data_IF_173551758656
#
_entry.id   IF_173551758656
#
_cell.length_a   1.000
_cell.length_b   1.000
_cell.length_c   1.000
_cell.angle_alpha   90.00
_cell.angle_beta   90.00
_cell.angle_gamma   90.00
#
_symmetry.space_group_name_H-M   'P 1'
#
loop_
_entity.id
_entity.type
_entity.pdbx_description
1 polymer ?
#
# COMPACT_ATOMS: atom_id res chain seq x y z
N UNK A 1 5.88 13.38 30.63
CA UNK A 1 5.82 14.21 29.70
C UNK A 1 4.89 14.18 28.83
N UNK A 2 3.95 15.32 28.20
CA UNK A 2 3.07 14.85 27.14
C UNK A 2 2.82 15.13 26.14
N UNK A 3 2.80 13.69 25.08
CA UNK A 3 3.08 13.91 23.73
C UNK A 3 2.79 14.70 23.16
N UNK A 4 3.52 15.89 21.81
CA UNK A 4 3.30 16.71 20.79
C UNK A 4 1.80 15.85 20.56
N UNK A 5 0.24 16.47 20.34
CA UNK A 5 -0.71 15.92 20.00
C UNK A 5 -0.34 16.10 18.35
N UNK A 6 0.47 16.79 17.85
CA UNK A 6 0.42 16.65 16.40
C UNK A 6 1.70 15.71 15.70
N UNK A 7 2.59 14.87 16.55
CA UNK A 7 2.82 13.83 16.37
C UNK A 7 2.48 12.55 16.55
N UNK A 8 0.97 13.21 17.50
CA UNK A 8 0.26 11.58 18.00
C UNK A 8 -0.56 11.54 16.77
N UNK A 9 -1.21 11.84 15.83
CA UNK A 9 -1.97 12.33 14.61
C UNK A 9 -1.27 11.64 13.78
N UNK A 10 0.12 12.27 13.55
CA UNK A 10 1.09 11.96 12.45
C UNK A 10 1.42 10.25 12.63
N UNK A 11 1.32 10.10 13.59
CA UNK A 11 2.27 8.51 13.84
C UNK A 11 0.29 7.86 14.06
N UNK A 12 -0.05 8.34 13.99
CA UNK A 12 -1.99 7.35 13.97
C UNK A 12 -2.19 7.72 12.60
N UNK A 13 -2.13 8.10 11.85
CA UNK A 13 -2.14 8.43 10.45
C UNK A 13 -1.77 7.21 9.85
N UNK A 14 -0.06 6.95 9.80
CA UNK A 14 0.51 5.50 9.65
C UNK A 14 -0.27 4.61 9.82
N UNK A 15 0.14 4.50 11.49
CA UNK A 15 -0.56 3.24 11.52
C UNK A 15 -1.55 2.85 11.82
N UNK A 16 -2.77 3.56 11.86
CA UNK A 16 -3.66 3.31 11.05
C UNK A 16 -4.32 2.42 9.75
N UNK A 17 -3.55 3.31 8.79
CA UNK A 17 -3.62 3.09 7.38
C UNK A 17 -3.30 1.67 7.51
N UNK A 18 -2.15 1.21 8.41
CA UNK A 18 -1.27 -0.39 8.05
C UNK A 18 -2.68 -1.35 9.03
N UNK A 19 -2.79 -0.87 10.60
CA UNK A 19 -3.86 -1.57 10.77
C UNK A 19 -4.98 -1.99 10.63
N UNK A 20 -5.84 -0.96 9.47
CA UNK A 20 -6.73 -0.90 9.39
C UNK A 20 -6.82 -1.65 8.16
N UNK A 21 -5.84 -1.97 6.94
CA UNK A 21 -5.29 -2.91 5.86
C UNK A 21 -5.65 -4.20 6.80
N UNK A 22 -4.10 -4.13 7.31
CA UNK A 22 -4.17 -5.70 7.92
C UNK A 22 -5.64 -6.30 8.61
N UNK A 23 -7.18 -5.72 9.17
CA UNK A 23 -7.44 -6.23 9.88
C UNK A 23 -8.56 -6.38 8.14
N UNK A 24 -8.85 -5.09 7.30
CA UNK A 24 -9.85 -5.45 6.35
C UNK A 24 -9.70 -6.22 5.35
N UNK A 25 -8.06 -6.86 4.99
CA UNK A 25 -8.11 -8.38 4.07
C UNK A 25 -8.59 -9.35 3.88
N UNK A 26 -9.05 -9.52 5.63
CA UNK A 26 -9.47 -10.33 6.14
C UNK A 26 -10.96 -10.91 5.23
N UNK A 27 -11.52 -9.77 4.70
CA UNK A 27 -13.29 -9.74 4.64
C UNK A 27 -13.29 -8.90 2.94
N UNK A 28 -11.88 -9.33 2.38
CA UNK A 28 -11.75 -8.69 1.12
C UNK A 28 -12.49 -9.44 0.17
N UNK A 29 -13.11 -8.48 -1.06
CA UNK A 29 -13.83 -9.49 -1.86
C UNK A 29 -15.49 -9.75 -1.31
N UNK A 30 -15.48 -9.98 -0.24
CA UNK A 30 -16.84 -10.60 0.32
C UNK A 30 -18.06 -9.49 -0.07
N UNK A 31 -18.79 -9.69 0.12
CA UNK A 31 -20.01 -9.01 0.08
C UNK A 31 -20.72 -8.40 1.40
N UNK A 32 -20.94 -7.63 1.73
CA UNK A 32 -21.64 -6.79 3.24
C UNK A 32 -22.50 -7.70 3.15
N UNK A 33 -22.44 -8.23 4.88
CA UNK A 33 -22.96 -9.07 5.64
C UNK A 33 -23.27 -10.29 5.31
N UNK A 34 -22.03 -11.03 4.19
CA UNK A 34 -21.27 -12.02 4.03
C UNK A 34 -20.77 -12.84 4.87
N UNK A 35 -20.11 -12.35 6.01
CA UNK A 35 -19.00 -13.11 6.97
C UNK A 35 -19.61 -12.37 8.22
N UNK A 36 -19.16 -13.29 9.23
CA UNK A 36 -19.32 -12.51 10.63
C UNK A 36 -18.43 -11.39 11.10
N UNK A 37 -19.04 -10.29 12.14
CA UNK A 37 -18.20 -9.58 12.12
C UNK A 37 -16.36 -9.22 12.75
N UNK A 38 -15.73 -8.83 12.30
CA UNK A 38 -14.24 -8.85 12.18
C UNK A 38 -14.17 -7.67 13.29
N UNK A 39 -13.22 -8.45 14.59
CA UNK A 39 -13.51 -7.59 15.93
C UNK A 39 -12.13 -7.43 16.09
N UNK A 40 -11.37 -7.98 15.60
CA UNK A 40 -9.76 -8.17 15.94
C UNK A 40 -8.79 -8.19 15.04
N UNK A 41 -7.56 -8.65 14.62
CA UNK A 41 -6.43 -8.70 13.91
C UNK A 41 -6.30 -10.25 13.39
N UNK A 42 -7.24 -10.75 12.44
CA UNK A 42 -6.82 -12.31 12.70
C UNK A 42 -6.27 -12.88 11.47
N UNK A 43 -5.92 -12.15 10.62
CA UNK A 43 -5.49 -12.31 9.31
C UNK A 43 -6.34 -13.06 8.48
N UNK A 44 -5.49 -14.14 7.66
CA UNK A 44 -6.51 -14.92 6.80
C UNK A 44 -6.60 -14.17 5.30
N UNK A 45 -8.43 -13.85 4.98
CA UNK A 45 -8.57 -13.82 3.78
C UNK A 45 -7.89 -14.02 2.48
N UNK A 46 -7.98 -13.73 1.03
CA UNK A 46 -7.78 -14.32 -0.13
C UNK A 46 -6.40 -14.79 -0.46
N UNK A 47 -5.41 -13.71 0.62
CA UNK A 47 -4.13 -14.30 0.65
C UNK A 47 -3.46 -15.25 1.65
N UNK A 48 -4.36 -15.30 2.50
CA UNK A 48 -4.20 -16.38 3.89
C UNK A 48 -2.74 -16.10 4.21
N UNK A 49 -3.05 -14.56 5.13
CA UNK A 49 -2.58 -13.90 6.05
C UNK A 49 -1.88 -14.22 7.70
N UNK A 50 -1.20 -14.54 8.10
CA UNK A 50 -0.96 -14.41 9.16
C UNK A 50 -1.52 -13.04 10.07
N UNK A 51 -1.64 -12.82 11.49
CA UNK A 51 -2.74 -11.79 12.06
C UNK A 51 -1.39 -10.74 12.00
N UNK A 52 -1.92 -9.09 11.47
CA UNK A 52 -0.56 -8.49 11.30
C UNK A 52 -0.04 -8.25 9.79
N UNK A 53 -0.44 -8.80 9.16
CA UNK A 53 0.65 -8.79 8.06
C UNK A 53 -0.50 -7.78 6.78
N UNK A 54 -0.27 -6.65 6.23
CA UNK A 54 -0.66 -5.79 5.52
C UNK A 54 -0.52 -6.26 4.19
N UNK A 55 -1.13 -5.54 3.35
CA UNK A 55 -1.16 -5.68 1.70
C UNK A 55 -0.20 -4.67 0.65
N UNK A 56 -0.82 -4.55 0.40
CA UNK A 56 -0.09 -3.33 -0.95
C UNK A 56 -0.37 -1.57 -0.32
N UNK A 57 -1.40 -1.80 -0.25
CA UNK A 57 -2.37 -0.18 0.69
C UNK A 57 -0.93 0.32 1.56
N UNK A 58 -0.37 -0.31 2.56
CA UNK A 58 0.71 -0.34 3.14
C UNK A 58 2.25 0.17 2.52
N UNK A 59 2.55 -1.15 1.64
CA UNK A 59 3.60 -1.48 1.11
C UNK A 59 3.98 -0.10 0.21
N UNK A 60 2.88 0.54 -0.44
CA UNK A 60 3.01 1.59 -0.72
C UNK A 60 3.01 2.66 -0.47
N UNK A 61 2.46 2.93 0.88
CA UNK A 61 2.65 4.09 1.73
C UNK A 61 4.25 4.13 2.06
N UNK A 62 4.60 3.29 2.29
CA UNK A 62 6.23 2.71 3.32
C UNK A 62 7.10 3.38 1.86
N UNK A 63 6.87 2.64 0.71
CA UNK A 63 7.34 3.07 -0.31
C UNK A 63 7.50 4.90 -0.77
N UNK A 64 6.61 5.70 -0.82
CA UNK A 64 6.49 7.44 -0.18
C UNK A 64 6.78 7.84 0.70
N UNK A 65 6.70 7.46 1.84
CA UNK A 65 7.08 7.75 3.20
C UNK A 65 8.70 7.59 3.00
N UNK A 66 9.85 6.35 2.43
CA UNK A 66 11.08 6.72 2.38
C UNK A 66 11.29 7.53 1.22
N UNK A 67 10.96 7.54 0.44
CA UNK A 67 11.05 8.44 -0.50
C UNK A 67 10.92 10.17 -0.22
N UNK A 68 10.40 10.46 0.56
CA UNK A 68 9.97 11.94 1.13
C UNK A 68 11.25 12.16 2.12
N UNK A 69 11.48 10.76 2.64
CA UNK A 69 12.56 10.73 3.73
C UNK A 69 14.06 10.99 3.21
N UNK A 70 13.87 10.49 1.48
CA UNK A 70 15.21 10.99 1.05
C UNK A 70 15.16 12.20 0.14
N UNK A 71 13.80 12.64 -0.22
CA UNK A 71 13.69 13.73 -1.00
C UNK A 71 12.44 14.52 -0.26
N UNK A 72 12.55 15.68 0.55
CA UNK A 72 10.93 16.09 0.55
C UNK A 72 10.31 16.58 -0.30
N UNK A 73 10.94 17.40 -1.14
CA UNK A 73 10.34 17.85 -2.65
C UNK A 73 9.63 16.43 -3.69
N UNK A 74 9.62 15.48 -2.46
CA UNK A 74 9.66 14.06 -4.02
C UNK A 74 9.88 13.95 -4.63
N UNK A 75 11.17 12.97 -5.43
CA UNK A 75 11.59 12.47 -6.74
C UNK A 75 11.00 11.09 -7.58
N UNK A 76 9.80 11.71 -8.25
CA UNK A 76 9.18 10.42 -8.69
C UNK A 76 9.69 9.50 -9.38
N UNK A 77 10.85 9.92 -9.79
CA UNK A 77 11.56 8.46 -10.47
C UNK A 77 12.23 7.44 -8.92
N UNK A 78 12.62 8.63 -8.03
CA UNK A 78 13.05 7.27 -6.82
C UNK A 78 11.55 6.36 -6.40
N UNK A 79 10.60 7.24 -6.52
CA UNK A 79 9.41 6.68 -5.92
C UNK A 79 8.96 5.50 -6.35
N UNK A 80 8.98 5.76 -7.86
CA UNK A 80 8.92 4.76 -9.03
C UNK A 80 10.01 3.04 -8.66
N UNK A 81 10.83 3.58 -8.67
CA UNK A 81 11.87 2.86 -8.28
C UNK A 81 11.43 2.08 -7.15
N UNK A 82 11.31 2.51 -6.00
CA UNK A 82 11.03 2.16 -5.08
C UNK A 82 9.57 0.88 -4.52
N UNK A 83 8.34 1.22 -5.67
CA UNK A 83 7.77 0.59 -5.85
C UNK A 83 8.11 -0.59 -6.93
N UNK A 84 9.14 -0.37 -8.18
CA UNK A 84 9.17 -1.91 -8.78
C UNK A 84 10.43 -2.60 -7.56
N UNK A 85 11.07 -2.16 -6.83
CA UNK A 85 11.66 -3.13 -5.81
C UNK A 85 10.58 -3.38 -4.83
N UNK A 86 9.42 -3.21 -4.57
CA UNK A 86 8.37 -3.69 -3.68
C UNK A 86 8.06 -4.81 -4.91
N UNK A 87 7.36 -4.89 -5.75
CA UNK A 87 6.97 -5.40 -7.19
C UNK A 87 8.14 -6.64 -7.75
N UNK A 88 8.84 -6.30 -7.12
CA UNK A 88 10.12 -7.21 -7.80
C UNK A 88 10.77 -8.31 -7.04
N UNK A 89 11.38 -7.59 -5.86
CA UNK A 89 12.01 -7.77 -4.44
C UNK A 89 11.24 -8.53 -3.45
N UNK A 90 9.85 -7.26 -3.36
CA UNK A 90 9.10 -7.84 -2.12
C UNK A 90 9.62 -7.19 -1.11
N UNK A 91 10.48 -5.87 -1.19
CA UNK A 91 11.01 -5.01 -0.50
C UNK A 91 9.66 -4.03 0.01
N UNK A 92 9.33 -3.69 1.69
CA UNK A 92 8.40 -3.01 2.20
C UNK A 92 6.91 -4.24 2.06
N UNK A 93 7.08 -5.32 1.52
CA UNK A 93 5.83 -6.39 1.73
C UNK A 93 6.19 -7.24 3.32
N UNK A 94 4.96 -7.67 3.74
CA UNK A 94 4.48 -8.07 5.36
C UNK A 94 4.69 -9.63 5.65
N UNK A 95 4.77 -9.96 3.78
CA UNK A 95 5.06 -11.23 3.14
C UNK A 95 6.28 -11.73 3.00
N UNK A 96 7.05 -10.76 2.57
CA UNK A 96 8.46 -10.98 1.84
C UNK A 96 8.64 -10.91 0.54
N UNK A 97 7.11 -11.04 -0.17
CA UNK A 97 7.09 -11.00 -1.61
C UNK A 97 5.32 -9.82 -2.16
N UNK A 98 5.93 -9.08 -3.26
CA UNK A 98 4.91 -8.36 -3.61
C UNK A 98 3.63 -9.23 -3.84
N UNK A 99 2.28 -9.02 -3.46
CA UNK A 99 1.17 -9.71 -3.82
C UNK A 99 -0.20 -8.42 -3.79
N UNK A 100 -1.20 -8.64 -4.16
CA UNK A 100 -2.26 -7.78 -3.90
C UNK A 100 -2.09 -6.72 -5.13
N UNK A 101 -1.39 -6.14 -5.63
CA UNK A 101 -1.08 -5.67 -6.91
C UNK A 101 -2.16 -4.83 -7.80
N UNK A 102 -2.94 -4.36 -7.63
CA UNK A 102 -3.83 -3.49 -8.15
C UNK A 102 -3.00 -3.57 -9.76
N UNK A 103 -4.61 -3.98 -10.77
CA UNK A 103 -3.92 -3.39 -12.25
C UNK A 103 -3.40 -2.37 -12.56
N UNK A 104 -4.07 -1.26 -12.72
CA UNK A 104 -3.61 -0.22 -12.78
C UNK A 104 -2.18 0.09 -12.38
N UNK A 105 -2.23 0.21 -10.92
CA UNK A 105 -0.60 0.00 -10.65
C UNK A 105 0.39 -0.57 -10.95
N UNK A 106 0.12 -1.74 -11.78
CA UNK A 106 0.71 -2.51 -12.21
C UNK A 106 1.13 -2.28 -13.75
N UNK A 107 0.27 -1.51 -14.36
CA UNK A 107 -0.19 -0.73 -15.34
C UNK A 107 1.22 -0.14 -15.75
N UNK A 108 1.17 0.79 -14.70
CA UNK A 108 1.94 2.25 -14.72
C UNK A 108 3.35 1.76 -14.09
N UNK A 109 3.67 0.74 -13.28
CA UNK A 109 5.16 0.50 -13.06
C UNK A 109 5.35 -0.39 -14.31
N UNK A 110 4.55 -1.47 -14.97
CA UNK A 110 4.75 -1.51 -16.16
C UNK A 110 5.48 -0.85 -16.97
N UNK A 111 4.86 0.40 -17.19
CA UNK A 111 5.15 1.28 -18.18
C UNK A 111 6.36 2.31 -18.10
N UNK A 112 6.43 2.91 -16.72
CA UNK A 112 7.59 2.95 -16.26
C UNK A 112 9.33 2.52 -16.52
N UNK A 113 9.00 1.09 -15.91
CA UNK A 113 9.64 0.19 -16.31
C UNK A 113 10.57 0.00 -17.92
N UNK A 114 9.52 0.10 -19.07
CA UNK A 114 9.64 0.03 -20.55
C UNK A 114 10.29 1.26 -20.66
N UNK A 115 10.19 2.45 -20.04
CA UNK A 115 10.31 3.89 -20.94
C UNK A 115 10.85 4.93 -20.31
N UNK A 116 10.74 4.75 -18.50
CA UNK A 116 11.15 5.63 -17.67
C UNK A 116 11.08 6.70 -17.26
N UNK A 117 9.32 6.63 -18.02
CA UNK A 117 8.65 8.29 -17.41
C UNK A 117 7.48 7.86 -16.11
N UNK A 118 7.99 8.71 -14.93
CA UNK A 118 7.79 8.52 -13.73
C UNK A 118 6.01 8.78 -13.79
N UNK A 119 5.33 9.85 -14.75
CA UNK A 119 3.85 10.19 -14.58
C UNK A 119 3.38 9.02 -15.64
N UNK A 120 3.51 7.81 -15.12
CA UNK A 120 2.99 6.67 -16.01
C UNK A 120 1.61 5.92 -15.82
N UNK A 121 0.49 7.49 -15.01
CA UNK A 121 -1.16 7.04 -14.96
C UNK A 121 -1.61 6.44 -15.95
N UNK A 122 -2.61 6.23 -15.86
CA UNK A 122 -3.62 5.84 -16.52
C UNK A 122 -5.19 7.24 -16.79
N UNK A 123 -5.21 7.95 -18.02
CA UNK A 123 -6.10 9.27 -17.69
C UNK A 123 -7.41 8.36 -18.17
N UNK A 124 -7.57 7.41 -18.54
CA UNK A 124 -9.34 6.44 -18.88
C UNK A 124 -10.09 6.87 -17.46
N UNK A 125 -11.33 6.59 -17.77
CA UNK A 125 -12.25 6.75 -16.60
C UNK A 125 -12.55 5.66 -15.95
N UNK A 126 -11.98 4.59 -16.46
CA UNK A 126 -12.10 2.95 -15.50
C UNK A 126 -10.98 2.89 -15.17
N UNK A 127 -9.99 3.58 -14.58
CA UNK A 127 -8.91 3.54 -14.23
C UNK A 127 -9.01 3.98 -12.66
N UNK A 128 -9.93 4.76 -12.35
CA UNK A 128 -10.28 5.80 -10.87
C UNK A 128 -10.28 4.84 -9.91
N UNK A 129 -9.24 3.64 -10.07
CA UNK A 129 -9.39 3.39 -8.45
C UNK A 129 -8.49 3.59 -7.20
N UNK A 130 -8.08 2.62 -6.28
CA UNK A 130 -7.62 3.39 -4.72
C UNK A 130 -6.38 3.25 -4.80
N UNK A 131 -5.70 2.51 -5.47
CA UNK A 131 -4.65 2.18 -6.04
C UNK A 131 -3.16 3.43 -5.78
N UNK A 132 -3.70 4.45 -5.50
CA UNK A 132 -2.85 5.98 -5.12
C UNK A 132 -2.82 6.29 -3.87
N UNK A 133 -1.19 6.44 -3.65
CA UNK A 133 -0.76 6.85 -1.92
C UNK A 133 -0.10 7.80 -2.11
#
# INVERSE_FOLDING_TARGET
MQSDPHLDRALGCLLGLAVGDAVGTTVEFLPRGGFAPVTDMVGGGPFRLEPGQWTDDTSMALCLAESLLHEPDLDPHDLMRRFLRWLEQGENASTGRCFDIGRTTLSALSHFRRTGEPMAGSTRADAAGNGSV
#
